data_IF_726013337407
#
_entry.id   IF_726013337407
#
_cell.length_a   1.000
_cell.length_b   1.000
_cell.length_c   1.000
_cell.angle_alpha   90.00
_cell.angle_beta   90.00
_cell.angle_gamma   90.00
#
_symmetry.space_group_name_H-M   'P 1'
#
loop_
_entity.id
_entity.type
_entity.pdbx_description
1 polymer ?
#
# COMPACT_ATOMS: atom_id res chain seq x y z
N UNK A 1 -9.68 5.80 21.84
CA UNK A 1 -9.15 5.02 20.77
C UNK A 1 -7.84 4.06 20.70
N UNK A 2 -6.95 4.33 21.88
CA UNK A 2 -6.51 3.66 22.50
C UNK A 2 -6.92 3.03 23.36
N UNK A 3 -7.99 2.99 24.06
CA UNK A 3 -9.21 2.24 25.02
C UNK A 3 -9.57 0.86 23.79
N UNK A 4 -9.52 1.06 22.17
CA UNK A 4 -10.52 0.30 21.36
C UNK A 4 -9.18 -0.31 20.37
N UNK A 5 -7.74 0.04 20.38
CA UNK A 5 -6.53 -0.88 20.13
C UNK A 5 -6.07 -1.65 21.47
N UNK A 6 -5.95 -1.05 22.74
CA UNK A 6 -5.71 -2.21 23.53
C UNK A 6 -6.82 -3.35 23.59
N UNK A 7 -7.87 -2.94 23.51
CA UNK A 7 -9.53 -3.66 23.66
C UNK A 7 -9.15 -4.92 22.61
N UNK A 8 -8.70 -4.51 21.38
CA UNK A 8 -8.56 -5.16 20.19
C UNK A 8 -7.21 -6.00 20.49
N UNK A 9 -5.89 -5.65 20.71
CA UNK A 9 -4.71 -6.36 21.33
C UNK A 9 -5.32 -7.51 22.22
N UNK A 10 -6.02 -7.23 23.80
CA UNK A 10 -6.49 -7.90 24.33
C UNK A 10 -7.72 -8.87 24.02
N UNK A 11 -8.52 -8.83 22.66
CA UNK A 11 -9.06 -9.92 22.08
C UNK A 11 -8.68 -10.71 21.05
N UNK A 12 -7.02 -10.04 20.96
CA UNK A 12 -6.78 -11.11 19.38
C UNK A 12 -7.47 -11.04 18.20
N UNK A 13 -6.59 -12.39 17.60
CA UNK A 13 -8.53 -12.68 16.48
C UNK A 13 -8.93 -13.82 17.43
N UNK A 14 -10.71 -13.04 17.03
CA UNK A 14 -11.45 -14.39 17.57
C UNK A 14 -11.42 -15.95 17.52
N UNK A 15 -11.64 -16.36 18.73
CA UNK A 15 -11.58 -17.87 18.45
C UNK A 15 -12.03 -18.41 17.27
N UNK A 16 -13.18 -18.28 16.57
CA UNK A 16 -13.99 -18.98 15.21
C UNK A 16 -13.01 -18.57 14.25
N UNK A 17 -12.29 -17.39 13.89
CA UNK A 17 -11.23 -16.98 13.02
C UNK A 17 -9.99 -17.56 13.17
N UNK A 18 -9.09 -18.10 14.43
CA UNK A 18 -8.25 -18.88 14.41
C UNK A 18 -8.01 -20.21 13.55
N UNK A 19 -9.25 -20.74 13.07
CA UNK A 19 -9.08 -22.04 11.97
C UNK A 19 -9.37 -21.19 10.66
N UNK A 20 -9.59 -19.95 10.02
CA UNK A 20 -9.52 -19.50 9.04
C UNK A 20 -8.41 -18.31 8.29
N UNK A 21 -8.39 -19.01 6.90
CA UNK A 21 -7.16 -18.28 6.15
C UNK A 21 -8.01 -16.80 6.37
N UNK A 22 -7.42 -15.65 6.75
CA UNK A 22 -7.86 -14.72 6.72
C UNK A 22 -7.23 -13.65 6.01
N UNK A 23 -8.72 -13.11 5.38
CA UNK A 23 -8.34 -11.87 3.87
C UNK A 23 -8.38 -10.49 4.39
N UNK A 24 -7.30 -9.62 4.97
CA UNK A 24 -7.32 -8.61 5.68
C UNK A 24 -6.40 -7.45 5.42
N UNK A 25 -6.90 -5.91 5.43
CA UNK A 25 -6.32 -4.73 5.16
C UNK A 25 -4.65 -4.70 6.46
N UNK A 26 -4.94 -4.99 6.93
CA UNK A 26 -4.11 -5.05 8.76
C UNK A 26 -2.94 -6.38 8.49
N UNK A 27 -1.81 -5.65 8.12
CA UNK A 27 -0.36 -6.10 8.07
C UNK A 27 0.78 -5.54 8.49
N UNK A 28 0.87 -6.40 10.11
CA UNK A 28 1.81 -5.65 11.05
C UNK A 28 2.44 -6.79 11.59
N UNK A 29 3.56 -7.37 11.28
CA UNK A 29 4.45 -8.25 11.64
C UNK A 29 4.29 -8.12 13.52
N UNK A 30 4.73 -9.20 13.93
CA UNK A 30 4.49 -9.61 15.90
C UNK A 30 3.03 -8.67 16.46
N UNK A 31 2.20 -8.40 15.84
CA UNK A 31 1.08 -8.06 16.12
C UNK A 31 -0.09 -9.11 16.60
N UNK A 32 -0.52 -9.19 17.27
CA UNK A 32 -1.63 -10.05 18.04
C UNK A 32 -2.81 -10.19 17.07
N UNK A 33 -3.30 -8.87 16.02
CA UNK A 33 -4.57 -9.12 15.27
C UNK A 33 -3.11 -9.98 13.96
N UNK A 34 -2.49 -10.31 13.47
CA UNK A 34 -1.83 -10.84 12.28
C UNK A 34 -1.38 -12.65 13.10
N UNK A 35 -2.62 -12.85 11.34
CA UNK A 35 -2.48 -14.28 11.90
C UNK A 35 -1.37 -14.89 10.88
N UNK A 36 -0.45 -15.88 11.45
CA UNK A 36 0.61 -16.45 10.43
C UNK A 36 -0.39 -17.25 9.16
N UNK A 37 -0.18 -17.07 7.73
CA UNK A 37 -0.81 -17.17 6.68
C UNK A 37 -1.83 -16.55 6.22
N UNK A 38 -2.09 -15.30 6.82
CA UNK A 38 -2.76 -14.27 6.33
C UNK A 38 -2.29 -14.06 4.92
N UNK A 39 -3.82 -13.73 4.22
CA UNK A 39 -3.08 -12.70 2.52
C UNK A 39 -3.65 -11.08 3.14
N UNK A 40 -2.93 -10.26 3.19
CA UNK A 40 -2.85 -8.69 3.22
C UNK A 40 -3.09 -7.90 2.17
N UNK A 41 -4.30 -7.81 2.03
CA UNK A 41 -4.93 -7.13 0.79
C UNK A 41 -4.81 -5.68 0.91
N UNK A 42 -4.82 -5.16 -0.30
CA UNK A 42 -4.59 -3.56 -0.30
C UNK A 42 -6.11 -3.00 -0.10
N UNK A 43 -6.11 -1.63 0.64
CA UNK A 43 -7.53 -0.67 1.22
C UNK A 43 -8.14 -0.66 -0.30
N UNK A 44 -9.23 -0.55 -0.44
CA UNK A 44 -10.24 0.18 -1.73
C UNK A 44 -9.95 0.89 -1.92
N UNK A 45 -9.27 1.49 -3.03
CA UNK A 45 -9.38 2.55 -3.64
C UNK A 45 -10.04 2.24 -5.18
N UNK A 46 -10.96 3.12 -5.14
CA UNK A 46 -12.31 3.18 -6.11
C UNK A 46 -11.31 3.37 -7.90
N UNK A 47 -11.63 2.42 -9.01
CA UNK A 47 -10.54 2.58 -9.95
C UNK A 47 -11.31 3.45 -10.67
N UNK A 48 -12.63 3.83 -10.96
CA UNK A 48 -12.71 4.55 -11.78
C UNK A 48 -12.76 6.15 -11.17
N UNK A 49 -12.83 6.35 -9.64
CA UNK A 49 -11.98 7.41 -9.42
C UNK A 49 -10.88 8.13 -9.20
N UNK A 50 -10.00 6.97 -9.54
CA UNK A 50 -8.75 7.06 -10.27
C UNK A 50 -8.71 7.61 -11.34
N UNK A 51 -9.02 6.71 -12.59
CA UNK A 51 -9.41 7.22 -14.03
C UNK A 51 -9.82 8.77 -14.30
N UNK A 52 -10.44 9.55 -13.23
CA UNK A 52 -10.90 10.47 -13.55
C UNK A 52 -9.49 11.81 -12.94
N UNK A 53 -9.33 11.48 -12.67
CA UNK A 53 -7.72 12.45 -11.92
C UNK A 53 -6.44 11.76 -12.75
N UNK A 54 -6.24 11.35 -13.83
CA UNK A 54 -5.15 11.24 -14.53
C UNK A 54 -4.50 12.65 -15.52
N UNK A 55 -3.85 12.58 -14.91
CA UNK A 55 -2.84 13.77 -16.04
C UNK A 55 -2.12 13.68 -16.82
N UNK A 56 -1.91 14.79 -17.77
CA UNK A 56 -1.23 14.36 -19.28
C UNK A 56 0.03 13.78 -18.99
N UNK A 57 0.50 12.12 -19.30
CA UNK A 57 1.81 11.90 -19.21
C UNK A 57 3.31 12.38 -19.33
N UNK A 58 3.12 13.65 -20.34
CA UNK A 58 4.38 14.35 -20.15
C UNK A 58 4.33 15.68 -18.84
N UNK A 59 3.21 15.49 -18.39
CA UNK A 59 3.59 16.29 -17.20
C UNK A 59 4.48 16.07 -16.13
N UNK A 60 5.79 17.07 -15.84
CA UNK A 60 6.90 17.12 -15.02
C UNK A 60 6.54 16.71 -13.74
N UNK A 61 7.15 16.62 -13.05
CA UNK A 61 7.20 15.92 -11.57
C UNK A 61 7.74 17.49 -11.10
N UNK A 62 6.88 18.30 -10.44
CA UNK A 62 7.10 19.44 -10.32
C UNK A 62 7.35 19.43 -8.35
N UNK A 63 6.68 18.48 -7.94
CA UNK A 63 6.77 18.49 -6.24
C UNK A 63 7.82 17.43 -5.85
N UNK A 64 8.70 17.57 -4.81
CA UNK A 64 9.75 16.75 -4.85
C UNK A 64 9.48 15.30 -3.67
N UNK A 65 8.43 16.39 -2.23
CA UNK A 65 8.08 15.36 -1.28
C UNK A 65 6.62 15.64 -1.29
N UNK A 66 5.88 14.70 -1.07
CA UNK A 66 4.39 15.11 -0.86
C UNK A 66 3.64 14.29 -0.08
N UNK A 67 2.53 14.90 0.57
CA UNK A 67 1.90 14.17 1.63
C UNK A 67 0.79 15.22 2.30
N UNK A 68 -0.47 14.39 2.10
CA UNK A 68 -1.75 14.96 3.04
C UNK A 68 -2.44 13.78 3.79
N UNK A 69 -2.52 14.28 5.00
CA UNK A 69 -3.05 13.98 6.46
C UNK A 69 -2.83 14.21 7.13
N UNK A 70 -3.55 13.92 8.21
CA UNK A 70 -3.58 14.05 9.79
C UNK A 70 -2.09 13.78 10.39
N UNK A 71 -1.00 14.44 10.99
CA UNK A 71 -0.04 14.77 11.50
C UNK A 71 -0.02 14.43 12.67
N UNK A 72 -1.13 15.15 14.07
CA UNK A 72 -1.48 14.87 14.98
C UNK A 72 -3.28 14.41 15.09
N UNK A 73 -3.22 13.97 16.03
CA UNK A 73 -5.03 12.66 16.01
C UNK A 73 -5.08 13.38 17.33
N UNK A 74 -5.30 14.75 17.93
CA UNK A 74 -5.36 15.54 19.21
C UNK A 74 -6.68 15.02 20.01
N UNK A 75 -7.94 14.77 19.05
CA UNK A 75 -9.04 13.79 19.62
C UNK A 75 -9.01 12.84 19.98
N UNK A 76 -7.89 11.77 19.61
CA UNK A 76 -7.53 10.65 20.22
C UNK A 76 -6.37 10.26 20.91
N UNK A 77 -5.60 10.82 20.81
CA UNK A 77 -4.42 11.07 21.75
C UNK A 77 -3.14 12.63 21.66
N UNK A 78 -4.52 13.04 22.72
CA UNK A 78 -4.13 14.51 23.57
C UNK A 78 -2.83 15.12 24.11
N UNK A 79 -1.88 13.92 24.06
CA UNK A 79 -0.31 14.04 24.35
C UNK A 79 0.29 13.77 22.91
N UNK A 80 0.00 13.67 22.01
CA UNK A 80 0.68 13.62 20.51
C UNK A 80 2.03 12.50 20.34
N UNK A 81 1.77 11.80 21.47
CA UNK A 81 3.19 10.47 21.59
C UNK A 81 2.78 9.12 21.06
N UNK A 82 1.11 8.93 20.81
CA UNK A 82 1.47 7.94 20.22
C UNK A 82 0.63 7.03 18.36
N UNK A 83 -0.09 8.38 18.00
CA UNK A 83 -0.64 8.14 16.87
C UNK A 83 0.42 8.44 15.71
N UNK A 84 0.53 7.07 15.28
CA UNK A 84 1.52 6.96 13.84
C UNK A 84 3.08 6.59 14.87
N UNK A 85 3.43 6.39 16.33
CA UNK A 85 3.93 6.18 16.91
C UNK A 85 5.33 7.08 16.87
N UNK A 86 4.24 8.30 16.82
CA UNK A 86 5.53 9.22 16.40
C UNK A 86 5.87 10.17 14.99
N UNK A 87 5.62 9.09 14.07
CA UNK A 87 6.66 9.16 12.91
C UNK A 87 5.57 10.26 11.81
N UNK A 88 4.65 10.37 12.28
CA UNK A 88 4.02 11.90 11.51
C UNK A 88 3.86 13.23 12.39
N UNK A 89 3.82 13.16 13.53
CA UNK A 89 4.40 14.07 14.18
C UNK A 89 5.72 14.38 13.89
N UNK A 90 7.25 13.79 13.99
CA UNK A 90 8.37 13.48 12.97
C UNK A 90 8.28 14.15 11.69
N UNK A 91 7.60 13.97 10.76
CA UNK A 91 7.41 14.38 9.07
C UNK A 91 6.73 15.54 9.91
N UNK A 92 5.66 16.63 10.54
CA UNK A 92 5.18 17.15 10.74
C UNK A 92 6.89 18.96 11.42
N UNK A 93 7.32 18.29 12.49
CA UNK A 93 8.49 19.31 13.30
C UNK A 93 9.30 19.12 12.56
N UNK A 94 9.79 18.11 11.78
CA UNK A 94 11.00 18.73 11.02
C UNK A 94 10.77 19.29 9.43
N UNK A 95 10.01 18.77 8.86
CA UNK A 95 9.54 19.39 7.51
C UNK A 95 8.96 20.43 7.44
N UNK A 96 7.59 20.43 7.89
CA UNK A 96 6.61 21.62 7.81
C UNK A 96 7.18 23.13 7.19
N UNK A 97 8.50 23.60 7.30
CA UNK A 97 8.99 24.35 6.75
C UNK A 97 10.33 24.11 5.52
N UNK A 98 10.10 23.50 5.22
CA UNK A 98 11.37 22.57 4.82
C UNK A 98 10.62 22.82 2.98
N UNK A 99 11.41 23.84 1.92
CA UNK A 99 10.71 24.02 0.16
C UNK A 99 11.33 23.23 -0.47
N UNK A 100 11.48 21.75 -0.27
CA UNK A 100 11.63 19.96 -0.49
C UNK A 100 9.76 19.04 -0.27
N UNK A 101 9.34 20.09 0.86
CA UNK A 101 8.35 18.90 1.52
C UNK A 101 7.12 19.80 1.25
N UNK A 102 6.28 19.15 0.19
CA UNK A 102 4.92 19.67 0.12
C UNK A 102 3.87 19.20 0.90
N UNK A 103 3.91 19.53 2.57
CA UNK A 103 3.13 18.69 3.72
C UNK A 103 1.71 19.38 3.95
N UNK A 104 0.76 18.90 4.11
CA UNK A 104 -0.26 19.33 4.61
C UNK A 104 -1.40 18.86 4.83
N UNK A 105 -2.10 19.03 6.39
CA UNK A 105 -3.42 18.32 6.64
C UNK A 105 -4.57 18.72 5.88
N UNK A 106 -4.62 19.51 5.19
CA UNK A 106 -5.31 19.73 4.11
C UNK A 106 -5.50 18.95 2.77
N UNK A 107 -6.89 18.46 2.04
CA UNK A 107 -6.98 17.92 1.39
C UNK A 107 -7.40 18.47 -0.13
N UNK A 108 -6.62 19.11 -0.84
CA UNK A 108 -7.05 20.21 -1.88
C UNK A 108 -7.65 18.87 -3.03
N UNK A 109 -8.61 20.06 -3.41
CA UNK A 109 -9.13 19.40 -4.77
C UNK A 109 -8.32 18.94 -5.79
N UNK A 110 -7.17 19.08 -5.97
CA UNK A 110 -5.76 18.74 -6.59
C UNK A 110 -4.83 17.48 -6.16
N UNK A 111 -5.73 16.87 -5.16
CA UNK A 111 -4.88 15.86 -4.24
C UNK A 111 -4.06 14.99 -5.27
N UNK A 112 -4.85 14.20 -6.06
CA UNK A 112 -4.21 13.30 -6.98
C UNK A 112 -3.33 13.74 -8.20
N UNK A 113 -3.83 14.68 -8.83
CA UNK A 113 -2.75 15.81 -9.77
C UNK A 113 -1.20 16.10 -8.96
N UNK A 114 -1.61 16.75 -7.80
CA UNK A 114 -0.48 16.62 -7.17
C UNK A 114 0.51 15.39 -6.85
N UNK A 115 -0.28 14.25 -6.53
CA UNK A 115 0.19 13.15 -6.14
C UNK A 115 1.26 12.73 -7.84
N UNK A 116 0.45 13.27 -8.86
CA UNK A 116 1.21 12.77 -10.04
C UNK A 116 1.95 13.57 -10.60
N UNK A 117 2.07 15.08 -9.59
CA UNK A 117 3.41 16.04 -10.05
C UNK A 117 4.08 15.54 -9.05
N UNK A 118 5.09 14.90 -8.10
CA UNK A 118 5.19 14.48 -7.01
C UNK A 118 6.27 13.32 -7.35
N UNK A 119 7.83 13.45 -6.78
CA UNK A 119 8.48 12.50 -6.65
C UNK A 119 8.21 11.14 -6.06
N UNK A 120 8.47 11.73 -5.05
CA UNK A 120 7.82 11.05 -4.24
C UNK A 120 6.99 10.98 -3.07
N UNK A 121 5.97 10.18 -2.04
CA UNK A 121 4.51 9.97 -1.96
C UNK A 121 4.93 9.39 -0.21
N UNK A 122 4.61 10.48 0.90
CA UNK A 122 5.42 9.83 2.50
C UNK A 122 3.92 9.08 2.54
N UNK A 123 4.28 7.62 2.92
CA UNK A 123 3.31 6.69 3.27
C UNK A 123 3.78 6.36 4.67
N UNK A 124 3.56 7.43 5.70
CA UNK A 124 3.87 7.07 7.40
C UNK A 124 2.26 6.43 8.00
N UNK A 125 2.44 6.01 8.40
CA UNK A 125 1.64 4.69 9.64
C UNK A 125 0.59 5.45 9.97
N UNK A 126 -0.33 5.13 10.04
CA UNK A 126 -1.59 5.42 10.76
C UNK A 126 -2.12 5.07 12.30
N UNK A 127 -3.26 4.77 12.27
CA UNK A 127 -3.38 3.90 13.48
C UNK A 127 -3.85 2.84 13.44
N UNK A 128 -3.82 2.22 11.52
CA UNK A 128 -3.79 1.14 11.44
C UNK A 128 -2.81 1.30 10.03
N UNK A 129 -2.00 -0.06 10.16
CA UNK A 129 -0.85 -0.51 9.26
C UNK A 129 -1.78 -0.57 7.94
N UNK A 130 -2.11 0.08 7.52
CA UNK A 130 -2.57 0.53 6.21
C UNK A 130 -2.90 1.85 5.86
N UNK A 131 -2.74 1.92 4.45
CA UNK A 131 -3.35 3.49 3.90
C UNK A 131 -3.99 3.45 2.42
N UNK A 132 -4.56 3.78 2.60
CA UNK A 132 -5.45 3.99 0.82
C UNK A 132 -3.90 4.99 0.40
N UNK A 133 -3.13 5.88 0.60
CA UNK A 133 -2.07 6.38 0.33
C UNK A 133 -0.94 5.72 -0.51
N UNK A 134 -0.62 4.23 0.10
CA UNK A 134 0.26 3.07 -0.45
C UNK A 134 -0.52 2.96 -1.72
N UNK A 135 -1.89 2.65 -2.08
CA UNK A 135 -2.22 2.10 -3.22
C UNK A 135 -2.14 3.40 -4.35
N UNK A 136 -2.60 4.50 -3.87
CA UNK A 136 -2.63 5.54 -4.58
C UNK A 136 -1.38 5.87 -5.23
N UNK A 137 0.05 6.10 -4.72
CA UNK A 137 1.21 6.37 -4.81
C UNK A 137 1.55 5.44 -5.86
N UNK A 138 1.33 4.15 -5.42
CA UNK A 138 1.51 3.33 -6.85
C UNK A 138 0.91 3.62 -7.93
N UNK A 139 -0.53 3.97 -7.90
CA UNK A 139 -1.47 4.19 -9.14
C UNK A 139 -0.40 5.21 -9.83
N UNK A 140 -0.76 6.47 -9.20
CA UNK A 140 -0.26 7.47 -10.13
C UNK A 140 1.50 7.58 -9.85
N UNK A 141 1.96 6.74 -9.85
CA UNK A 141 3.31 6.78 -9.99
C UNK A 141 4.37 7.55 -8.81
N UNK A 142 3.78 7.96 -8.11
CA UNK A 142 4.97 8.35 -7.06
C UNK A 142 5.29 7.93 -6.38
N UNK A 143 6.38 7.62 -5.91
CA UNK A 143 7.26 6.74 -5.13
C UNK A 143 7.06 6.75 -4.05
N UNK A 144 6.28 5.65 -3.29
CA UNK A 144 5.79 5.39 -2.19
C UNK A 144 7.13 5.63 -0.63
N UNK A 145 7.46 6.24 -0.20
CA UNK A 145 7.80 6.31 0.99
C UNK A 145 7.62 5.88 2.23
N UNK A 146 7.95 4.76 2.48
CA UNK A 146 7.14 3.47 3.26
C UNK A 146 7.83 3.64 4.40
N UNK A 147 7.06 4.59 5.61
CA UNK A 147 7.43 4.80 6.77
C UNK A 147 6.59 4.09 7.82
N UNK A 148 6.66 2.89 8.20
CA UNK A 148 6.04 1.86 8.89
C UNK A 148 6.60 0.70 9.09
N UNK A 149 7.35 0.52 10.25
CA UNK A 149 7.80 -0.54 11.09
C UNK A 149 7.18 -1.89 11.44
N UNK A 150 7.88 -3.00 10.79
CA UNK A 150 7.04 -4.06 10.86
C UNK A 150 6.29 -4.21 10.43
N UNK A 151 5.58 -3.54 9.25
CA UNK A 151 4.58 -3.28 8.20
C UNK A 151 4.94 -4.69 7.11
N UNK A 152 3.47 -5.34 7.57
CA UNK A 152 3.67 -6.46 5.66
C UNK A 152 2.60 -5.79 5.00
N UNK A 153 3.36 -5.47 3.70
CA UNK A 153 2.38 -5.02 2.28
C UNK A 153 1.63 -5.99 1.82
N UNK A 154 0.32 -5.46 0.89
CA UNK A 154 -0.05 -6.23 0.42
C UNK A 154 0.46 -7.14 -0.83
N UNK A 155 -0.03 -7.81 -1.22
CA UNK A 155 0.79 -9.00 -2.12
C UNK A 155 2.01 -8.59 -3.17
N UNK A 156 2.80 -9.13 -1.88
CA UNK A 156 4.32 -8.97 -1.82
C UNK A 156 5.09 -10.21 -2.92
N UNK A 157 3.71 -11.40 -3.19
CA UNK A 157 4.30 -11.66 -3.77
C UNK A 157 4.46 -11.13 -5.93
N UNK A 158 3.04 -10.13 -6.03
CA UNK A 158 2.78 -9.77 -6.82
C UNK A 158 3.33 -8.41 -7.29
N UNK A 159 3.82 -7.67 -6.36
CA UNK A 159 4.38 -6.27 -6.39
C UNK A 159 5.42 -6.02 -5.98
N UNK A 160 6.54 -5.87 -6.81
CA UNK A 160 8.26 -5.95 -5.89
C UNK A 160 8.21 -4.38 -5.35
N UNK A 161 7.73 -4.75 -3.66
CA UNK A 161 8.11 -3.24 -3.34
C UNK A 161 9.08 -3.01 -2.79
N UNK A 162 10.35 -3.53 -2.52
CA UNK A 162 11.80 -3.07 -2.40
C UNK A 162 11.99 -2.57 -3.80
N UNK A 163 11.48 -2.93 -5.27
CA UNK A 163 12.17 -2.08 -6.12
C UNK A 163 11.47 -0.96 -6.40
N UNK A 164 10.20 -1.55 -6.10
CA UNK A 164 9.28 -0.11 -6.28
C UNK A 164 9.65 1.61 -5.13
N UNK A 165 9.90 0.88 -4.25
CA UNK A 165 9.81 1.96 -2.68
C UNK A 165 10.65 2.57 -2.29
N UNK A 166 10.97 3.25 -1.55
CA UNK A 166 11.72 3.62 -0.32
C UNK A 166 10.87 2.98 1.04
N UNK A 167 12.25 2.50 2.00
CA UNK A 167 12.02 2.42 3.12
C UNK A 167 12.55 3.13 3.71
N UNK A 168 11.75 3.92 4.30
CA UNK A 168 12.84 4.52 6.35
C UNK A 168 11.82 4.07 7.46
N UNK A 169 13.24 4.04 8.29
CA UNK A 169 12.79 3.36 9.75
C UNK A 169 12.32 4.15 10.53
N UNK A 170 10.98 4.09 11.34
CA UNK A 170 10.31 5.59 11.86
C UNK A 170 11.37 6.30 12.58
N UNK A 171 12.28 6.02 13.16
CA UNK A 171 13.45 6.07 13.88
C UNK A 171 14.27 7.32 13.02
N UNK A 172 14.11 7.36 11.83
CA UNK A 172 14.98 7.92 10.73
C UNK A 172 14.11 9.14 10.17
N UNK A 173 12.94 8.95 10.15
CA UNK A 173 12.04 10.07 9.41
C UNK A 173 12.85 11.54 9.90
N UNK A 174 14.00 12.32 10.95
CA UNK A 174 14.28 13.29 10.90
C UNK A 174 15.52 13.71 9.66
N UNK A 175 15.81 12.52 9.15
CA UNK A 175 16.76 12.25 7.97
C UNK A 175 16.48 12.02 6.68
N UNK A 176 14.94 12.28 6.48
CA UNK A 176 14.18 11.97 5.53
C UNK A 176 14.60 13.47 4.46
N UNK A 177 15.19 13.98 4.31
CA UNK A 177 15.60 14.96 3.41
C UNK A 177 17.02 14.69 2.67
N UNK A 178 17.79 14.01 4.13
CA UNK A 178 19.48 13.68 3.22
C UNK A 178 19.17 12.38 2.69
N UNK A 179 18.26 11.21 3.10
CA UNK A 179 17.98 10.05 2.20
C UNK A 179 17.15 10.05 1.16
N UNK A 180 16.55 10.83 1.05
CA UNK A 180 15.50 11.36 -0.56
C UNK A 180 16.83 11.93 -1.37
N UNK A 181 17.25 13.06 -1.14
CA UNK A 181 18.00 13.83 -1.71
C UNK A 181 19.57 12.96 -2.17
N UNK A 182 19.80 12.05 -1.52
CA UNK A 182 20.62 11.14 -1.55
C UNK A 182 20.34 10.11 -2.76
N UNK A 183 19.11 9.67 -3.15
CA UNK A 183 18.67 8.74 -4.38
C UNK A 183 19.47 9.19 -5.51
N UNK A 184 19.63 8.65 -6.12
CA UNK A 184 20.74 8.89 -7.48
C UNK A 184 18.83 9.05 -8.77
N UNK A 185 19.29 10.01 -9.10
CA UNK A 185 18.27 10.20 -10.69
C UNK A 185 17.66 9.07 -11.36
N UNK A 186 18.89 8.42 -11.40
CA UNK A 186 18.86 7.28 -12.19
C UNK A 186 18.18 6.14 -11.54
N UNK A 187 17.96 5.67 -10.18
CA UNK A 187 17.32 4.80 -9.59
C UNK A 187 16.05 5.42 -9.21
N UNK A 188 15.24 6.63 -9.23
CA UNK A 188 14.09 7.22 -9.49
C UNK A 188 13.70 7.20 -10.77
N UNK A 189 14.04 7.18 -11.58
CA UNK A 189 13.80 7.14 -13.16
C UNK A 189 13.28 5.69 -13.47
N UNK A 190 14.68 4.51 -12.80
CA UNK A 190 13.99 3.39 -12.43
C UNK A 190 12.46 2.86 -12.07
N UNK A 191 12.32 3.25 -10.46
CA UNK A 191 10.98 3.05 -9.89
C UNK A 191 10.05 3.40 -10.40
N UNK A 192 10.18 4.62 -11.17
CA UNK A 192 9.14 5.25 -11.83
C UNK A 192 9.22 4.76 -12.67
N UNK A 193 9.83 4.40 -13.99
CA UNK A 193 9.23 3.19 -14.83
C UNK A 193 8.63 2.14 -14.89
N UNK A 194 8.86 1.38 -13.15
CA UNK A 194 8.41 -0.10 -12.87
C UNK A 194 7.23 0.58 -12.60
N UNK A 195 6.41 1.65 -11.91
CA UNK A 195 5.50 2.53 -11.54
C UNK A 195 4.50 2.49 -12.76
N UNK A 196 4.42 2.99 -13.84
CA UNK A 196 4.23 3.15 -14.90
C UNK A 196 3.29 1.92 -15.73
N UNK A 197 3.95 0.49 -15.08
CA UNK A 197 3.83 -0.97 -15.19
C UNK A 197 2.03 -1.12 -15.04
N UNK A 198 1.17 -1.04 -16.40
CA UNK A 198 -0.29 -1.12 -16.16
C UNK A 198 -0.62 -2.28 -15.44
N UNK A 199 -0.17 -3.46 -15.77
CA UNK A 199 0.04 -5.05 -14.53
C UNK A 199 -0.24 -4.63 -13.26
N UNK A 200 1.08 -4.18 -12.84
CA UNK A 200 1.16 -3.66 -11.14
C UNK A 200 -0.08 -2.79 -10.72
N UNK A 201 -0.56 -1.63 -11.78
CA UNK A 201 -1.03 -1.00 -11.32
C UNK A 201 -2.62 -1.40 -10.63
N UNK A 202 -2.75 -2.26 -11.58
CA UNK A 202 -4.17 -3.48 -11.88
C UNK A 202 -4.07 -3.98 -10.81
N UNK A 203 -2.88 -4.94 -10.08
CA UNK A 203 -2.94 -6.52 -9.39
C UNK A 203 -3.81 -5.60 -8.15
N UNK A 204 -3.25 -3.81 -7.86
CA UNK A 204 -3.73 -3.19 -6.54
C UNK A 204 -5.04 -3.08 -7.00
N UNK A 205 -5.90 -3.11 -7.90
CA UNK A 205 -7.01 -2.34 -8.07
C UNK A 205 -8.08 -3.23 -8.25
N UNK A 206 -9.42 -3.42 -7.13
CA UNK A 206 -10.14 -4.06 -7.30
C UNK A 206 -11.92 -3.27 -8.72
N UNK A 207 -11.82 -4.04 -9.81
CA UNK A 207 -12.30 -3.22 -10.74
C UNK A 207 -13.74 -4.00 -10.67
N UNK A 208 -14.89 -3.73 -11.07
CA UNK A 208 -16.01 -4.46 -12.07
C UNK A 208 -16.68 -3.83 -13.36
N UNK A 209 -16.61 -5.49 -13.71
CA UNK A 209 -16.21 -6.22 -13.23
C UNK A 209 -14.62 -6.79 -13.30
N UNK A 210 -14.10 -8.09 -12.45
CA UNK A 210 -12.56 -8.28 -12.22
C UNK A 210 -12.48 -8.52 -13.32
N UNK A 211 -11.08 -8.21 -12.88
CA UNK A 211 -10.57 -8.28 -14.41
C UNK A 211 -9.00 -8.83 -14.52
N UNK A 212 -8.64 -10.25 -15.62
CA UNK A 212 -7.23 -10.94 -14.97
C UNK A 212 -6.33 -10.21 -14.63
N UNK A 213 -5.86 -10.72 -13.58
CA UNK A 213 -4.27 -9.95 -12.56
C UNK A 213 -4.57 -9.07 -11.53
N UNK A 214 -6.16 -8.37 -11.31
CA UNK A 214 -6.54 -7.77 -10.81
C UNK A 214 -6.28 -8.29 -8.97
N UNK A 215 -6.62 -7.19 -7.95
CA UNK A 215 -6.58 -7.76 -6.32
C UNK A 215 -7.18 -8.93 -6.75
N UNK A 216 -8.31 -8.95 -6.96
CA UNK A 216 -9.28 -10.07 -6.45
C UNK A 216 -8.58 -11.24 -7.06
N UNK A 217 -8.11 -11.38 -8.35
CA UNK A 217 -7.39 -12.63 -8.99
C UNK A 217 -6.13 -12.61 -7.69
N UNK A 218 -5.65 -11.21 -7.45
CA UNK A 218 -4.23 -12.25 -6.44
C UNK A 218 -4.39 -12.58 -4.94
N UNK A 219 -6.00 -12.14 -4.48
CA UNK A 219 -6.51 -13.17 -3.55
C UNK A 219 -6.89 -14.49 -3.97
N UNK A 220 -7.28 -14.98 -5.20
CA UNK A 220 -7.47 -16.37 -5.54
C UNK A 220 -6.11 -16.64 -5.41
N UNK A 221 -4.95 -16.71 -6.02
CA UNK A 221 -3.63 -16.66 -5.97
C UNK A 221 -2.94 -17.43 -4.98
N UNK A 222 -3.54 -15.86 -4.13
CA UNK A 222 -3.13 -16.18 -2.64
C UNK A 222 -3.60 -17.84 -2.19
N UNK A 223 -4.97 -17.69 -2.14
CA UNK A 223 -5.83 -18.81 -1.64
C UNK A 223 -5.71 -20.00 -2.15
N UNK A 224 -4.96 -20.34 -3.10
CA UNK A 224 -4.39 -21.42 -4.16
C UNK A 224 -3.54 -21.89 -3.70
N UNK A 225 -2.19 -21.07 -3.31
CA UNK A 225 -1.00 -21.80 -2.63
C UNK A 225 -1.41 -22.44 -1.46
N UNK A 226 -2.15 -22.02 -0.92
CA UNK A 226 -2.66 -22.99 0.86
C UNK A 226 -3.18 -23.82 0.41
N UNK A 227 -4.21 -24.46 -0.33
CA UNK A 227 -4.33 -25.78 -0.88
C UNK A 227 -3.55 -26.93 -1.05
N UNK A 228 -3.34 -28.13 -0.47
CA UNK A 228 -2.57 -29.47 -1.00
C UNK A 228 -2.91 -29.71 -2.52
N UNK A 229 -1.79 -28.76 -3.03
CA UNK A 229 -1.48 -29.67 -4.57
C UNK A 229 -0.54 -29.95 -5.10
N UNK A 230 -0.94 -31.16 -6.29
CA UNK A 230 0.24 -31.72 -7.05
C UNK A 230 1.12 -30.33 -7.89
N UNK A 231 2.27 -30.43 -8.04
CA UNK A 231 3.01 -29.01 -8.43
C UNK A 231 2.50 -28.97 -10.03
N UNK A 232 1.87 -29.98 -10.69
CA UNK A 232 1.44 -29.87 -11.85
C UNK A 232 0.02 -28.95 -12.10
N UNK A 233 -0.49 -28.63 -11.29
CA UNK A 233 -1.74 -27.72 -11.40
C UNK A 233 -1.58 -26.60 -11.76
N UNK A 234 -0.47 -25.66 -11.42
CA UNK A 234 -0.97 -24.35 -11.51
C UNK A 234 -0.13 -23.62 -12.30
N UNK A 235 0.81 -24.25 -13.02
CA UNK A 235 1.76 -23.71 -14.21
C UNK A 235 2.35 -24.59 -14.79
N UNK A 236 1.77 -24.87 -15.98
CA UNK A 236 2.52 -25.49 -17.34
C UNK A 236 3.54 -25.06 -17.15
N UNK A 237 5.03 -25.82 -17.64
CA UNK A 237 6.69 -25.40 -17.95
C UNK A 237 6.13 -24.18 -19.08
N UNK A 238 6.44 -23.13 -18.90
CA UNK A 238 6.83 -22.01 -19.68
C UNK A 238 5.72 -20.91 -19.07
N UNK A 239 4.77 -20.84 -18.29
CA UNK A 239 3.73 -20.05 -17.98
C UNK A 239 3.89 -19.41 -16.73
N UNK A 240 3.98 -18.36 -16.77
CA UNK A 240 3.78 -16.90 -15.62
C UNK A 240 2.93 -16.70 -14.90
N UNK A 241 1.53 -16.86 -15.35
CA UNK A 241 0.56 -16.60 -14.91
C UNK A 241 -0.52 -17.52 -14.64
N UNK A 242 -0.99 -17.62 -13.46
CA UNK A 242 -2.39 -18.49 -13.61
C UNK A 242 -4.18 -17.98 -14.34
N UNK A 243 -4.80 -18.43 -15.33
CA UNK A 243 -5.86 -18.41 -15.59
C UNK A 243 -6.52 -18.79 -15.30
N UNK A 244 -7.38 -17.69 -14.29
CA UNK A 244 -8.67 -18.34 -13.18
C UNK A 244 -9.84 -18.32 -14.04
N UNK A 245 -9.83 -18.21 -14.91
CA UNK A 245 -11.33 -18.08 -15.85
C UNK A 245 -11.12 -19.13 -16.60
N UNK A 246 -10.18 -20.47 -17.09
CA UNK A 246 -9.59 -21.54 -17.69
C UNK A 246 -9.97 -22.58 -16.75
N UNK A 247 -11.11 -22.24 -15.89
CA UNK A 247 -11.96 -23.47 -14.68
C UNK A 247 -12.42 -24.89 -16.05
N UNK A 248 -12.61 -25.78 -15.50
CA UNK A 248 -13.48 -27.22 -16.31
C UNK A 248 -14.24 -26.04 -17.12
N UNK A 249 -14.75 -26.47 -18.03
CA UNK A 249 -15.50 -26.27 -19.25
C UNK A 249 -17.11 -26.48 -18.10
N UNK A 250 -17.15 -27.54 -17.33
CA UNK A 250 -18.37 -27.82 -16.25
C UNK A 250 -18.68 -27.01 -15.03
N UNK A 251 -17.83 -25.83 -14.64
CA UNK A 251 -17.94 -24.81 -13.72
C UNK A 251 -17.73 -23.26 -14.76
N UNK A 252 -18.03 -23.49 -15.87
CA UNK A 252 -19.15 -21.80 -16.25
C UNK A 252 -20.07 -21.82 -16.83
N UNK A 253 -20.94 -22.67 -15.99
CA UNK A 253 -22.32 -22.54 -16.19
C UNK A 253 -22.95 -21.08 -16.09
N UNK A 254 -23.56 -20.78 -16.80
CA UNK A 254 -24.37 -19.44 -16.61
C UNK A 254 -25.38 -19.39 -15.69
N UNK A 255 -25.14 -18.85 -14.58
CA UNK A 255 -26.52 -18.72 -13.70
C UNK A 255 -27.91 -18.24 -14.63
#
# INVERSE_FOLDING_TARGET
MLLQEEKAIERGILPLLQRATLVQTFGQRNHVCLKEGSITIPPYAPPQKMQTHLIPDKTPRSIFVYFRGLFYDVGNDPEGGYYARGARAAVWENFKDNPLFDISTEHPTTYYEDMQRAVFCLCPLGWAPWSPRLVEAVIFGCIPVIIADDIVLPFADAIPWEEIGVFVDEKDVPNLDTILTSIPPEVILRKQRLLANPSMKQAMLFPQPAQPGDAFHQVLNGLARKLPHDKSVYLKPGERVLNWTAGPVGDLKPW
#
